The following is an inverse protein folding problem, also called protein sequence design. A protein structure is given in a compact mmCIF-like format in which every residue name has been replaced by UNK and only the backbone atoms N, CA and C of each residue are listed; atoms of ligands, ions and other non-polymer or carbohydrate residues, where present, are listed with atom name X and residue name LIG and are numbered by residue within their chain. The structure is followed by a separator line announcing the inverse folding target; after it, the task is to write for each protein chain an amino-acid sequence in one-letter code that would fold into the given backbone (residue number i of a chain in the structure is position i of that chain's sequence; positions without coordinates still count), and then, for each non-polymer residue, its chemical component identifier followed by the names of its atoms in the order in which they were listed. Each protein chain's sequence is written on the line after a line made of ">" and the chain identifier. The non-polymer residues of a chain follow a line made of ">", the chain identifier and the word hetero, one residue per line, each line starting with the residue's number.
data_IF_407727781006
#
_entry.id   IF_407727781006
#
_cell.length_a   1.000
_cell.length_b   1.000
_cell.length_c   1.000
_cell.angle_alpha   90.00
_cell.angle_beta   90.00
_cell.angle_gamma   90.00
#
_symmetry.space_group_name_H-M   'P 1'
#
loop_
_entity.id
_entity.type
_entity.pdbx_description
1 polymer ?
#
# COMPACT_ATOMS: atom_id res chain seq x y z
N UNK A 1 -0.03 3.52 -9.45
CA UNK A 1 -1.29 2.43 -9.66
C UNK A 1 -2.21 2.91 -8.26
N UNK A 2 -1.84 3.92 -7.06
CA UNK A 2 -2.54 4.06 -6.32
C UNK A 2 -2.98 5.73 -6.20
N UNK A 3 -2.68 6.09 -7.46
CA UNK A 3 -2.75 7.66 -7.50
C UNK A 3 -4.56 6.98 -8.26
N UNK A 4 -5.12 8.23 -7.57
CA UNK A 4 -6.89 8.32 -8.09
C UNK A 4 -6.67 9.26 -9.43
N UNK A 5 -5.64 10.14 -9.49
CA UNK A 5 -5.52 10.35 -11.27
C UNK A 5 -5.24 9.33 -12.49
N UNK A 6 -4.55 8.73 -11.74
CA UNK A 6 -3.49 7.43 -12.70
C UNK A 6 -4.86 6.56 -13.50
N UNK A 7 -5.61 5.95 -11.95
CA UNK A 7 -6.37 5.06 -12.17
C UNK A 7 -8.16 5.69 -13.12
N UNK A 8 -8.42 7.13 -12.68
CA UNK A 8 -9.34 7.33 -13.79
C UNK A 8 -8.90 7.61 -15.02
N UNK A 9 -7.80 8.74 -15.47
CA UNK A 9 -7.31 8.49 -16.60
C UNK A 9 -7.43 7.84 -17.61
N UNK A 10 -6.61 6.57 -17.03
CA UNK A 10 -6.31 5.40 -18.13
C UNK A 10 -7.44 4.17 -17.39
N UNK A 11 -8.89 4.52 -17.01
CA UNK A 11 -9.86 3.07 -16.04
C UNK A 11 -10.19 2.58 -17.58
N UNK A 12 -10.36 3.01 -18.86
CA UNK A 12 -10.65 2.04 -19.70
C UNK A 12 -9.24 0.63 -20.62
N UNK A 13 -8.52 1.28 -20.52
CA UNK A 13 -6.90 1.36 -20.81
C UNK A 13 -6.45 0.01 -19.74
N UNK A 14 -7.00 -0.14 -18.26
CA UNK A 14 -6.67 -0.83 -17.20
C UNK A 14 -8.03 -2.04 -16.84
N UNK A 15 -9.05 -1.59 -17.89
CA UNK A 15 -10.29 -2.61 -17.77
C UNK A 15 -9.57 -3.71 -19.14
N UNK A 16 -8.78 -3.28 -20.30
CA UNK A 16 -8.46 -4.37 -21.04
C UNK A 16 -7.08 -4.44 -21.18
N UNK A 17 -5.88 -3.82 -20.38
CA UNK A 17 -4.41 -4.48 -20.91
C UNK A 17 -3.89 -3.84 -19.26
N UNK A 18 -2.53 -4.82 -19.35
CA UNK A 18 -1.57 -4.34 -18.00
C UNK A 18 -1.35 -3.05 -18.17
N UNK A 19 -1.15 -2.29 -16.76
CA UNK A 19 -1.18 -1.21 -16.24
C UNK A 19 0.61 -0.94 -16.73
N UNK A 20 0.56 0.61 -17.40
CA UNK A 20 1.77 0.80 -17.72
C UNK A 20 2.09 1.80 -16.54
N UNK A 21 3.75 1.96 -16.48
CA UNK A 21 4.27 2.93 -15.23
C UNK A 21 4.39 4.27 -16.27
N UNK A 22 4.11 4.98 -15.86
CA UNK A 22 4.40 6.80 -16.56
C UNK A 22 5.63 7.12 -15.10
N UNK A 23 6.62 7.46 -16.46
CA UNK A 23 7.92 8.25 -15.73
C UNK A 23 8.02 9.21 -15.91
N UNK A 24 8.36 10.62 -14.99
CA UNK A 24 8.80 11.73 -14.73
C UNK A 24 10.12 11.56 -14.93
N UNK A 25 10.72 13.07 -15.61
CA UNK A 25 12.06 12.93 -15.86
C UNK A 25 12.39 14.34 -14.77
N UNK A 26 11.28 14.47 -13.61
CA UNK A 26 11.57 15.72 -12.39
C UNK A 26 12.11 14.22 -11.05
N UNK A 27 13.53 14.17 -11.03
CA UNK A 27 14.33 13.37 -10.04
C UNK A 27 13.71 13.41 -8.78
N UNK A 28 13.17 14.93 -8.59
CA UNK A 28 12.65 15.10 -6.90
C UNK A 28 11.18 14.60 -7.03
N UNK A 29 10.81 14.65 -7.84
CA UNK A 29 9.36 14.15 -7.90
C UNK A 29 9.11 12.37 -7.82
N UNK A 30 9.96 11.99 -8.74
CA UNK A 30 10.05 10.49 -8.81
C UNK A 30 10.52 10.26 -7.33
N UNK A 31 11.15 10.33 -6.64
CA UNK A 31 11.61 10.32 -5.29
C UNK A 31 10.36 10.19 -4.18
N UNK A 32 9.66 11.59 -4.70
CA UNK A 32 8.82 11.30 -3.30
C UNK A 32 7.61 10.60 -3.92
N UNK A 33 7.10 10.04 -5.14
CA UNK A 33 6.46 9.26 -5.54
C UNK A 33 7.08 7.63 -4.95
N UNK A 34 8.38 7.68 -5.46
CA UNK A 34 9.16 6.40 -4.35
C UNK A 34 8.55 5.94 -2.98
N UNK A 35 8.92 7.41 -2.50
CA UNK A 35 8.80 7.59 -0.90
C UNK A 35 7.35 6.85 -0.66
N UNK A 36 6.23 7.51 -1.05
CA UNK A 36 5.11 7.19 -0.82
C UNK A 36 4.58 5.79 -1.03
N UNK A 37 5.55 4.87 -2.63
CA UNK A 37 4.81 3.94 -2.89
C UNK A 37 5.85 2.99 -1.40
N UNK A 38 6.85 3.28 -1.19
CA UNK A 38 7.60 2.69 0.38
C UNK A 38 6.79 2.32 1.34
N UNK A 39 5.99 3.71 2.13
CA UNK A 39 5.30 3.63 3.06
C UNK A 39 3.81 2.77 2.98
N UNK A 40 3.13 2.95 1.17
CA UNK A 40 2.43 1.71 0.85
C UNK A 40 2.68 0.58 1.17
N UNK A 41 3.95 0.04 0.58
CA UNK A 41 4.05 -1.26 0.95
C UNK A 41 4.11 -1.72 2.26
N UNK A 42 5.22 -1.22 2.88
CA UNK A 42 5.06 -1.30 4.67
C UNK A 42 4.02 -1.02 4.97
N UNK A 43 2.74 -0.54 4.94
CA UNK A 43 1.40 -0.38 5.33
C UNK A 43 1.02 -1.77 5.09
N UNK A 44 0.86 -2.75 3.99
CA UNK A 44 -0.15 -3.26 3.45
C UNK A 44 0.67 -4.56 3.77
N UNK A 45 2.06 -5.07 3.72
CA UNK A 45 2.45 -6.29 4.63
C UNK A 45 2.43 -5.82 6.10
N UNK A 46 1.92 -5.08 6.79
CA UNK A 46 1.67 -4.99 8.30
C UNK A 46 3.20 -5.00 8.94
N UNK A 47 4.29 -3.84 8.43
CA UNK A 47 5.66 -4.08 8.80
C UNK A 47 5.68 -3.57 10.04
N UNK A 48 5.92 -3.54 11.23
CA UNK A 48 6.10 -3.24 12.39
C UNK A 48 6.77 -1.80 12.14
N UNK A 49 7.62 -1.31 11.89
CA UNK A 49 8.45 0.19 11.64
C UNK A 49 7.72 0.86 10.80
N UNK A 50 7.15 0.35 9.76
CA UNK A 50 6.24 1.13 9.01
C UNK A 50 5.15 1.60 9.40
N UNK A 51 4.07 0.70 10.15
CA UNK A 51 3.27 0.85 11.18
C UNK A 51 3.67 2.25 12.01
N UNK A 52 4.38 2.09 12.80
CA UNK A 52 4.97 2.93 13.70
C UNK A 52 5.05 4.85 13.13
N UNK A 53 5.77 4.70 11.93
CA UNK A 53 6.12 5.34 11.27
C UNK A 53 5.02 6.08 11.17
N UNK A 54 3.88 5.35 9.74
CA UNK A 54 3.08 5.65 9.27
C UNK A 54 1.68 6.36 10.43
N UNK A 55 1.52 5.63 11.29
CA UNK A 55 0.39 5.66 12.43
C UNK A 55 0.65 6.95 13.01
N UNK A 56 1.94 7.32 13.33
CA UNK A 56 2.23 9.25 13.68
C UNK A 56 1.31 10.01 13.02
N UNK A 57 1.56 10.22 11.76
CA UNK A 57 1.27 10.62 10.41
C UNK A 57 -0.23 11.09 10.59
N UNK A 58 -1.38 9.74 11.19
CA UNK A 58 -2.57 10.26 11.35
C UNK A 58 -2.87 10.92 12.67
N UNK A 59 -3.69 12.26 11.63
CA UNK A 59 -4.22 13.48 12.36
C UNK A 59 -5.05 13.01 13.23
N UNK A 60 -5.95 11.85 13.25
CA UNK A 60 -7.21 11.52 14.30
C UNK A 60 -6.40 10.50 15.06
N UNK A 61 -6.23 10.17 16.05
CA UNK A 61 -5.96 9.41 17.19
C UNK A 61 -6.58 8.66 17.63
N UNK A 62 -7.96 8.25 17.28
CA UNK A 62 -9.26 7.73 17.67
C UNK A 62 -9.88 6.79 16.47
N UNK A 63 -8.89 6.67 15.40
CA UNK A 63 -9.33 6.06 14.75
C UNK A 63 -8.60 4.48 14.77
N UNK A 64 -10.04 3.77 14.71
CA UNK A 64 -9.90 2.32 14.51
C UNK A 64 -10.14 1.78 16.54
N UNK A 65 -10.04 2.76 17.83
CA UNK A 65 -10.26 2.44 18.72
C UNK A 65 -11.33 1.60 19.14
N UNK A 66 -11.22 0.41 19.67
CA UNK A 66 -11.96 -0.49 20.51
C UNK A 66 -13.02 -0.48 21.73
N UNK A 67 -14.10 -0.46 21.66
CA UNK A 67 -14.75 -0.58 22.94
C UNK A 67 -15.54 -1.46 22.69
N UNK A 68 -16.36 -1.91 24.05
CA UNK A 68 -17.37 -2.03 24.50
C UNK A 68 -18.55 -1.44 24.96
N UNK A 69 -19.77 -1.86 24.73
CA UNK A 69 -21.00 -0.81 24.83
C UNK A 69 -21.37 -0.29 26.83
N UNK A 70 -21.84 -2.07 26.98
CA UNK A 70 -21.52 -1.56 28.40
C UNK A 70 -19.97 -2.07 29.16
N UNK A 71 -19.59 -1.39 29.95
CA UNK A 71 -18.49 -1.25 31.28
C UNK A 71 -18.78 -2.07 32.35
N UNK A 72 -20.41 -2.43 32.86
CA UNK A 72 -20.81 -2.97 33.96
C UNK A 72 -21.25 -4.20 33.81
N UNK A 73 -21.64 -4.93 32.44
CA UNK A 73 -22.51 -6.00 32.66
C UNK A 73 -20.83 -6.82 32.31
N UNK A 74 -20.69 -7.96 32.51
CA UNK A 74 -19.77 -9.19 32.40
C UNK A 74 -19.45 -9.72 31.30
N UNK A 75 -20.35 -9.12 30.23
CA UNK A 75 -20.49 -9.62 28.60
C UNK A 75 -19.81 -8.75 27.91
N UNK A 76 -18.60 -8.86 27.96
CA UNK A 76 -18.03 -8.93 26.87
C UNK A 76 -17.46 -9.59 26.18
N UNK A 77 -18.42 -10.01 25.13
CA UNK A 77 -18.19 -10.90 23.90
C UNK A 77 -17.62 -10.46 22.34
N UNK A 78 -15.78 -11.03 22.52
CA UNK A 78 -14.87 -10.67 21.32
C UNK A 78 -15.30 -11.50 20.05
N UNK A 79 -16.31 -12.20 19.92
CA UNK A 79 -17.31 -13.14 18.98
C UNK A 79 -17.73 -12.06 17.61
N UNK A 80 -17.18 -12.60 16.44
CA UNK A 80 -17.64 -11.65 15.27
C UNK A 80 -18.74 -12.09 15.13
N UNK A 81 -20.36 -12.12 14.69
CA UNK A 81 -21.17 -12.51 14.90
C UNK A 81 -22.21 -12.33 13.78
N UNK A 82 -22.47 -10.54 13.90
CA UNK A 82 -23.34 -9.94 12.65
C UNK A 82 -22.61 -8.38 12.72
N UNK A 83 -21.29 -8.57 11.89
CA UNK A 83 -21.18 -6.71 11.58
C UNK A 83 -21.93 -5.92 10.82
N UNK A 84 -21.63 -4.85 11.41
CA UNK A 84 -22.59 -3.48 10.78
C UNK A 84 -22.10 -2.32 10.96
N UNK A 85 -22.01 -1.10 10.10
CA UNK A 85 -21.98 -0.06 9.94
C UNK A 85 -22.84 0.70 10.42
N UNK A 86 -22.47 1.85 11.49
CA UNK A 86 -22.73 2.49 11.54
C UNK A 86 -22.13 4.38 11.14
N UNK A 87 -23.16 4.49 10.13
CA UNK A 87 -22.56 6.11 9.35
C UNK A 87 -22.52 7.60 10.63
N UNK A 88 -23.31 7.76 11.22
CA UNK A 88 -23.93 9.11 11.93
C UNK A 88 -22.62 9.31 12.95
N UNK A 89 -22.42 7.75 13.96
CA UNK A 89 -21.31 7.52 14.80
C UNK A 89 -19.86 6.92 14.50
N UNK A 90 -19.96 6.83 13.40
CA UNK A 90 -18.72 6.65 12.70
C UNK A 90 -18.10 5.40 13.33
N UNK A 91 -19.00 4.42 13.51
CA UNK A 91 -18.59 3.08 14.34
C UNK A 91 -18.76 1.95 13.50
N UNK A 92 -17.80 0.72 13.40
CA UNK A 92 -17.61 -0.63 13.16
C UNK A 92 -18.41 -1.50 14.35
N UNK A 93 -19.54 -1.73 14.09
CA UNK A 93 -19.85 -2.70 14.74
C UNK A 93 -19.33 -4.81 14.68
N UNK A 94 -18.37 -5.38 15.39
CA UNK A 94 -18.60 -6.94 14.99
C UNK A 94 -19.49 -7.29 15.61
N UNK A 95 -20.28 -6.95 16.56
CA UNK A 95 -21.64 -7.70 17.21
C UNK A 95 -22.52 -6.32 17.94
N UNK A 96 -23.44 -6.94 18.79
CA UNK A 96 -24.10 -5.60 19.66
C UNK A 96 -23.58 -5.07 20.73
N UNK A 97 -22.35 -5.85 20.77
CA UNK A 97 -21.55 -5.46 22.32
C UNK A 97 -20.22 -4.77 22.02
N UNK A 98 -19.80 -4.71 20.73
CA UNK A 98 -18.37 -4.15 20.23
C UNK A 98 -18.20 -3.77 19.09
N UNK A 99 -17.12 -2.87 19.26
CA UNK A 99 -17.37 -1.89 18.19
C UNK A 99 -15.69 -1.32 17.88
N UNK A 100 -15.26 -0.71 17.06
CA UNK A 100 -14.87 0.36 16.72
C UNK A 100 -14.79 1.80 16.38
N UNK A 101 -14.38 2.41 16.92
CA UNK A 101 -14.94 3.91 16.75
C UNK A 101 -13.85 4.77 15.34
N UNK A 102 -13.72 6.06 15.27
CA UNK A 102 -13.23 6.69 14.43
C UNK A 102 -12.86 5.80 12.89
N UNK A 103 -14.06 5.35 12.78
CA UNK A 103 -14.56 4.71 10.73
C UNK A 103 -15.40 4.93 10.45
N UNK A 104 -14.33 6.52 9.61
CA UNK A 104 -15.54 7.17 8.90
C UNK A 104 -15.97 6.06 7.65
N UNK A 105 -16.80 6.65 6.50
CA UNK A 105 -17.56 5.84 5.89
C UNK A 105 -16.52 5.84 4.70
N UNK A 106 -15.28 6.39 4.12
CA UNK A 106 -14.75 6.39 3.21
C UNK A 106 -13.40 5.22 4.01
N UNK A 107 -13.36 5.10 4.96
CA UNK A 107 -12.33 3.95 5.81
C UNK A 107 -13.51 2.69 5.56
N UNK A 108 -14.55 2.93 6.04
CA UNK A 108 -15.67 1.48 5.71
C UNK A 108 -15.58 1.17 4.22
N UNK A 109 -16.08 1.84 3.61
CA UNK A 109 -16.01 1.37 2.29
C UNK A 109 -14.97 1.34 1.07
N UNK A 110 -13.79 1.26 2.01
CA UNK A 110 -12.49 1.30 1.24
C UNK A 110 -12.66 -0.32 0.49
N UNK A 111 -12.10 0.19 -0.85
CA UNK A 111 -12.32 -1.65 -1.71
C UNK A 111 -11.01 -1.40 -2.31
N UNK A 112 -10.59 -2.72 -2.25
CA UNK A 112 -9.41 -3.82 -2.77
C UNK A 112 -9.96 -4.60 -4.02
N UNK A 113 -9.97 -4.14 -5.17
CA UNK A 113 -10.81 -5.21 -6.59
C UNK A 113 -12.39 -5.07 -6.16
N UNK A 114 -13.31 -6.04 -5.84
CA UNK A 114 -14.47 -5.98 -6.12
C UNK A 114 -14.60 -6.02 -4.34
N UNK A 115 -13.91 -6.21 -3.85
CA UNK A 115 -14.49 -6.04 -2.09
C UNK A 115 -14.02 -5.41 -1.10
N UNK A 116 -15.00 -4.69 -0.66
CA UNK A 116 -14.71 -3.81 0.57
C UNK A 116 -14.32 -4.42 1.93
N UNK A 117 -12.78 -4.03 1.97
CA UNK A 117 -12.18 -4.51 2.91
C UNK A 117 -12.30 -4.88 3.95
N UNK A 118 -12.76 -4.35 5.27
CA UNK A 118 -13.36 -4.31 6.36
C UNK A 118 -14.66 -5.44 6.23
N UNK A 119 -16.07 -4.79 5.64
CA UNK A 119 -16.83 -5.84 5.40
C UNK A 119 -16.36 -7.27 5.09
N UNK A 120 -15.77 -7.55 3.63
CA UNK A 120 -15.13 -8.97 4.05
C UNK A 120 -14.26 -9.54 4.64
N UNK A 121 -13.26 -8.98 5.16
CA UNK A 121 -12.84 -9.34 6.27
C UNK A 121 -13.84 -9.37 7.50
N UNK A 122 -14.80 -8.98 8.17
CA UNK A 122 -15.36 -9.81 9.58
C UNK A 122 -16.15 -10.04 8.64
N UNK A 123 -16.64 -10.45 7.75
CA UNK A 123 -17.83 -11.67 7.24
C UNK A 123 -16.82 -12.80 6.86
N UNK A 124 -15.82 -12.83 6.75
CA UNK A 124 -14.66 -14.17 6.22
C UNK A 124 -14.16 -14.66 7.99
N UNK A 125 -14.12 -14.03 9.03
CA UNK A 125 -14.44 -14.25 10.20
C UNK A 125 -15.33 -14.67 11.34
N UNK A 126 -16.52 -15.01 10.69
CA UNK A 126 -17.39 -15.08 11.21
C UNK A 126 -17.80 -15.76 12.58
N UNK A 127 -18.46 -16.14 13.59
CA UNK A 127 -17.91 -16.44 14.50
C UNK A 127 -16.57 -17.24 15.21
N UNK A 128 -15.26 -16.04 15.07
CA UNK A 128 -14.35 -16.12 15.57
C UNK A 128 -14.13 -14.98 16.67
N UNK A 129 -13.17 -15.61 17.58
CA UNK A 129 -12.60 -14.06 18.48
C UNK A 129 -12.42 -12.94 17.54
N UNK A 130 -12.20 -12.27 17.28
CA UNK A 130 -11.95 -10.73 16.81
C UNK A 130 -10.64 -10.50 18.14
N UNK A 131 -9.76 -9.96 16.74
CA UNK A 131 -8.19 -9.51 16.73
C UNK A 131 -8.29 -7.81 17.02
N UNK A 132 -8.79 -7.36 18.63
CA UNK A 132 -9.09 -6.00 18.15
C UNK A 132 -8.11 -5.12 17.44
N UNK A 133 -6.76 -5.56 17.83
CA UNK A 133 -5.03 -4.66 17.35
C UNK A 133 -5.51 -5.08 15.97
N UNK A 134 -5.54 -6.23 15.38
CA UNK A 134 -5.02 -7.22 14.51
C UNK A 134 -5.98 -5.67 13.06
N UNK A 135 -7.38 -5.77 14.00
CA UNK A 135 -8.14 -5.25 13.25
C UNK A 135 -8.15 -3.57 13.27
N UNK A 136 -8.08 -3.05 14.54
CA UNK A 136 -7.20 -1.61 14.58
C UNK A 136 -6.10 -1.34 13.56
N UNK A 137 -5.42 -2.11 13.58
CA UNK A 137 -4.24 -1.91 12.27
C UNK A 137 -4.82 -1.82 11.03
N UNK A 138 -5.72 -3.12 10.97
CA UNK A 138 -6.15 -2.68 8.79
C UNK A 138 -7.17 -1.57 9.02
N UNK A 139 -8.04 -1.01 9.96
CA UNK A 139 -8.33 0.36 9.82
C UNK A 139 -7.53 1.30 10.02
N UNK A 140 -6.45 1.64 10.67
CA UNK A 140 -5.19 2.38 10.30
C UNK A 140 -4.66 2.65 9.24
N UNK A 141 -4.23 1.54 8.95
CA UNK A 141 -3.90 1.45 7.56
C UNK A 141 -5.11 1.60 6.28
N UNK A 142 -5.94 1.62 5.81
CA UNK A 142 -6.72 2.10 5.75
C UNK A 142 -6.96 3.22 5.24
N UNK A 143 -6.96 4.11 6.45
CA UNK A 143 -6.98 5.53 6.93
C UNK A 143 -5.67 6.01 6.27
N UNK A 144 -4.91 5.55 6.18
CA UNK A 144 -3.24 6.12 5.82
C UNK A 144 -3.23 5.91 4.39
N UNK A 145 -3.59 5.05 3.61
CA UNK A 145 -3.73 4.58 2.41
C UNK A 145 -4.61 5.61 1.63
N UNK A 146 -5.84 6.18 1.96
CA UNK A 146 -6.71 7.05 1.99
C UNK A 146 -5.83 8.84 1.85
N UNK A 147 -5.07 9.07 3.13
CA UNK A 147 -4.32 10.02 2.97
C UNK A 147 -3.52 9.77 2.01
N UNK A 148 -2.39 8.88 1.75
CA UNK A 148 -1.34 8.90 0.65
C UNK A 148 -2.22 9.19 -0.50
N UNK A 149 -3.20 8.39 -0.90
CA UNK A 149 -4.04 8.46 -2.44
C UNK A 149 -4.07 9.62 -2.56
N UNK A 150 -4.81 10.85 -1.58
CA UNK A 150 -5.14 12.11 -1.82
C UNK A 150 -3.75 13.08 -2.08
N UNK A 151 -2.32 12.70 -1.60
CA UNK A 151 -1.29 13.25 -2.02
C UNK A 151 -0.74 12.87 -3.13
N UNK A 152 -0.69 11.69 -3.57
CA UNK A 152 -1.10 11.26 -5.07
C UNK A 152 -1.69 11.79 -6.03
N UNK A 153 -2.92 12.17 -5.83
CA UNK A 153 -3.79 12.99 -5.93
C UNK A 153 -3.31 14.51 -6.57
N UNK A 154 -2.57 15.01 -5.80
CA UNK A 154 -2.22 16.18 -6.10
C UNK A 154 -0.92 15.97 -6.70
N UNK A 155 0.17 14.87 -6.47
CA UNK A 155 1.01 15.13 -7.50
C UNK A 155 1.48 14.25 -8.65
N UNK A 156 -0.11 14.42 -9.23
CA UNK A 156 0.11 13.70 -10.01
C UNK A 156 -1.14 14.28 -11.00
N UNK A 157 -1.56 15.87 -10.57
CA UNK A 157 -2.49 16.04 -11.15
C UNK A 157 -2.77 16.30 -12.79
N UNK A 158 -0.79 16.62 -12.79
CA UNK A 158 -0.89 16.85 -14.68
C UNK A 158 -0.54 16.13 -15.33
N UNK A 159 -1.04 14.46 -15.30
CA UNK A 159 -1.26 13.67 -15.69
C UNK A 159 -1.93 14.36 -17.70
N UNK A 160 -0.40 13.62 -18.63
CA UNK A 160 0.30 12.44 -18.38
C UNK A 160 1.72 12.72 -18.62
N UNK A 161 2.00 14.12 -18.31
CA UNK A 161 3.42 14.75 -18.65
C UNK A 161 4.25 14.94 -16.92
N UNK A 162 3.11 14.91 -15.96
CA UNK A 162 4.21 14.52 -14.53
C UNK A 162 5.56 15.71 -14.51
N UNK A 163 5.27 16.77 -14.79
CA UNK A 163 6.57 17.93 -14.47
C UNK A 163 7.42 18.38 -12.89
N UNK A 164 6.06 17.73 -12.40
CA UNK A 164 6.08 18.09 -11.03
C UNK A 164 6.16 19.41 -10.47
N UNK A 165 6.14 20.30 -11.58
CA UNK A 165 6.20 22.03 -10.99
C UNK A 165 5.53 22.49 -10.34
N UNK A 166 4.19 22.02 -10.26
CA UNK A 166 2.92 22.67 -9.65
C UNK A 166 2.87 22.39 -7.96
N UNK A 167 3.98 21.51 -7.60
CA UNK A 167 3.11 20.77 -6.04
C UNK A 167 4.78 20.93 -5.61
N UNK A 168 5.92 21.38 -5.99
CA UNK A 168 7.13 21.81 -5.07
C UNK A 168 7.31 21.61 -3.27
N UNK A 169 6.70 22.31 -3.26
CA UNK A 169 6.50 22.49 -1.79
C UNK A 169 6.34 21.36 -1.29
N UNK A 170 5.09 20.13 -1.72
CA UNK A 170 4.89 19.11 -1.11
C UNK A 170 5.80 18.22 -1.31
N UNK A 171 6.00 18.21 -2.36
CA UNK A 171 7.66 17.38 -3.36
C UNK A 171 8.66 17.34 -2.00
N UNK A 172 9.12 18.68 -1.62
CA UNK A 172 10.03 18.54 -0.48
C UNK A 172 9.61 18.32 0.85
N UNK A 173 8.47 18.53 1.43
CA UNK A 173 8.44 18.10 2.37
C UNK A 173 8.50 16.74 2.50
N UNK A 174 7.97 16.13 1.33
CA UNK A 174 8.21 14.42 1.64
C UNK A 174 9.42 13.73 1.00
N UNK A 175 10.30 14.56 0.62
CA UNK A 175 11.73 14.15 0.60
C UNK A 175 12.36 14.34 1.98
N UNK A 176 12.25 15.65 2.72
CA UNK A 176 12.59 15.77 4.21
C UNK A 176 12.40 14.58 5.19
N UNK A 177 11.56 14.18 4.88
CA UNK A 177 10.79 13.00 6.04
C UNK A 177 10.52 11.64 5.12
N UNK A 178 11.69 10.78 4.94
CA UNK A 178 11.57 9.51 4.15
C UNK A 178 10.93 8.53 5.04
N UNK A 179 10.07 7.24 4.21
CA UNK A 179 9.78 6.23 4.99
C UNK A 179 10.58 5.83 5.80
N UNK A 180 10.88 4.81 6.56
CA UNK A 180 11.35 3.80 6.82
C UNK A 180 11.82 2.96 5.55
N UNK A 181 12.74 2.06 5.60
CA UNK A 181 13.60 1.62 4.46
C UNK A 181 12.42 0.50 3.77
N UNK A 182 12.15 -0.29 2.86
CA UNK A 182 11.51 -0.84 2.74
C UNK A 182 11.64 -2.11 3.63
N UNK A 183 10.56 -3.03 3.84
CA UNK A 183 10.74 -4.15 4.71
C UNK A 183 11.09 -5.52 4.16
N UNK A 184 10.91 -5.30 2.99
CA UNK A 184 12.24 -6.50 2.12
C UNK A 184 14.01 -5.91 1.84
N UNK A 185 14.12 -7.33 2.88
CA UNK A 185 15.96 -7.51 3.22
C UNK A 185 16.25 -6.70 1.73
N UNK A 186 17.11 -5.96 1.98
CA UNK A 186 18.54 -4.36 1.06
C UNK A 186 18.99 -5.19 0.04
N UNK A 187 19.01 -6.77 -0.12
CA UNK A 187 20.29 -7.17 -0.66
C UNK A 187 19.27 -7.64 -2.16
N UNK A 188 18.50 -7.58 -2.53
CA UNK A 188 17.14 -7.91 -3.73
C UNK A 188 17.83 -7.26 -4.92
N UNK A 189 18.43 -7.76 -6.07
CA UNK A 189 18.69 -7.76 -7.24
C UNK A 189 17.41 -8.19 -8.29
N UNK A 190 16.94 -7.69 -9.14
CA UNK A 190 15.79 -8.12 -10.62
C UNK A 190 17.35 -8.05 -11.38
N UNK A 191 17.68 -9.41 -11.88
CA UNK A 191 18.66 -9.53 -13.16
C UNK A 191 17.70 -9.89 -14.32
N UNK A 192 17.88 -9.22 -15.42
CA UNK A 192 17.64 -9.23 -16.75
C UNK A 192 18.37 -9.56 -17.73
N UNK A 193 18.02 -10.71 -18.62
CA UNK A 193 19.06 -11.45 -19.55
C UNK A 193 18.50 -12.01 -20.94
N UNK A 194 19.30 -11.48 -22.03
CA UNK A 194 18.95 -11.72 -23.19
C UNK A 194 19.44 -13.50 -23.37
N UNK A 195 19.01 -14.16 -23.30
CA UNK A 195 19.43 -15.44 -23.16
C UNK A 195 18.36 -16.44 -24.11
N UNK A 196 18.58 -15.90 -25.56
CA UNK A 196 17.56 -16.94 -26.63
C UNK A 196 18.16 -18.10 -26.96
N UNK A 197 19.54 -18.32 -26.59
CA UNK A 197 20.79 -19.45 -26.71
C UNK A 197 20.61 -20.53 -25.91
N UNK A 198 20.51 -20.25 -24.52
CA UNK A 198 20.74 -21.07 -22.99
C UNK A 198 18.72 -22.00 -23.81
N UNK A 199 18.39 -21.22 -23.66
CA UNK A 199 16.45 -21.89 -23.79
C UNK A 199 16.38 -22.30 -24.95
N UNK A 200 16.78 -22.09 -26.00
CA UNK A 200 16.34 -22.54 -27.36
C UNK A 200 15.56 -21.71 -27.99
N UNK A 201 15.14 -20.76 -28.17
CA UNK A 201 13.87 -20.00 -28.36
C UNK A 201 14.47 -18.40 -28.77
N UNK A 202 14.14 -17.71 -29.84
CA UNK A 202 14.23 -16.57 -29.87
C UNK A 202 13.55 -15.78 -29.74
N UNK A 203 12.43 -16.13 -28.72
CA UNK A 203 11.19 -14.63 -28.15
C UNK A 203 11.55 -14.77 -26.79
N UNK A 204 12.32 -14.54 -26.50
CA UNK A 204 12.50 -14.07 -24.83
C UNK A 204 13.44 -13.60 -23.46
N UNK A 205 13.45 -12.59 -23.24
CA UNK A 205 14.53 -12.02 -21.99
C UNK A 205 14.35 -12.85 -20.66
N UNK A 206 15.06 -13.64 -20.03
CA UNK A 206 14.76 -14.10 -19.05
C UNK A 206 14.97 -12.91 -17.38
N UNK A 207 14.42 -13.06 -16.47
CA UNK A 207 14.06 -12.19 -15.54
C UNK A 207 14.14 -13.40 -14.31
N UNK A 208 15.57 -13.06 -13.10
CA UNK A 208 15.56 -13.77 -12.15
C UNK A 208 15.66 -13.02 -11.06
N UNK A 209 15.08 -13.04 -9.81
CA UNK A 209 15.32 -12.32 -8.53
C UNK A 209 16.47 -13.06 -7.68
N UNK A 210 17.56 -12.42 -7.24
CA UNK A 210 18.63 -12.58 -6.26
C UNK A 210 19.12 -11.79 -5.34
N UNK A 211 18.81 -12.72 -3.55
CA UNK A 211 19.31 -11.91 -2.90
C UNK A 211 20.93 -11.86 -2.72
N UNK A 212 21.64 -12.31 -3.48
CA UNK A 212 23.55 -12.12 -3.36
C UNK A 212 24.17 -11.72 -5.11
N UNK A 213 24.82 -11.29 -4.60
CA UNK A 213 25.80 -11.11 -6.30
C UNK A 213 26.02 -12.34 -6.95
N UNK A 214 25.68 -13.34 -7.52
CA UNK A 214 26.38 -13.88 -8.55
C UNK A 214 27.05 -13.76 -9.77
N UNK A 215 28.31 -13.88 -9.87
CA UNK A 215 28.91 -13.44 -11.24
C UNK A 215 28.18 -14.56 -12.26
N UNK A 216 27.03 -13.95 -12.65
CA UNK A 216 26.50 -14.95 -14.03
C UNK A 216 27.34 -14.62 -15.15
N UNK A 217 28.70 -14.77 -15.14
CA UNK A 217 29.61 -14.71 -16.38
C UNK A 217 28.90 -13.91 -17.55
N UNK A 218 29.19 -12.93 -17.35
CA UNK A 218 28.56 -11.43 -17.82
C UNK A 218 29.56 -11.30 -19.34
N UNK A 219 29.91 -12.45 -20.02
CA UNK A 219 31.22 -12.02 -20.74
C UNK A 219 30.78 -12.58 -22.21
N UNK A 220 30.32 -14.13 -21.50
CA UNK A 220 30.00 -14.75 -22.90
C UNK A 220 28.71 -15.37 -23.40
N UNK A 221 27.69 -15.28 -22.67
CA UNK A 221 26.66 -15.45 -23.49
C UNK A 221 25.21 -15.07 -22.67
N UNK A 222 24.96 -13.47 -23.12
CA UNK A 222 24.02 -12.86 -23.18
C UNK A 222 23.82 -12.01 -21.73
N UNK A 223 24.98 -11.52 -20.94
CA UNK A 223 25.12 -11.07 -19.72
C UNK A 223 23.81 -10.51 -19.01
N UNK A 224 23.96 -10.85 -18.15
CA UNK A 224 22.76 -10.30 -16.88
C UNK A 224 22.70 -8.73 -16.51
N UNK A 225 22.18 -7.98 -16.66
CA UNK A 225 21.53 -6.54 -16.03
C UNK A 225 21.39 -6.77 -14.79
N UNK A 226 22.20 -6.54 -13.63
CA UNK A 226 21.95 -6.57 -12.41
C UNK A 226 20.83 -5.35 -11.91
N UNK A 227 19.95 -5.49 -11.55
CA UNK A 227 19.01 -3.91 -11.60
C UNK A 227 18.74 -4.04 -9.60
N UNK A 228 19.57 -3.60 -8.79
CA UNK A 228 19.34 -3.58 -7.42
C UNK A 228 18.11 -3.19 -7.31
N UNK A 229 17.19 -4.38 -6.87
CA UNK A 229 15.54 -3.52 -6.33
C UNK A 229 15.66 -2.36 -5.32
N UNK A 230 16.28 -2.10 -4.80
CA UNK A 230 16.05 -1.02 -3.33
C UNK A 230 18.22 -0.26 -3.65
N UNK A 231 17.92 0.62 -4.21
CA UNK A 231 19.62 1.97 -4.10
C UNK A 231 18.35 2.98 -3.94
N UNK A 232 18.19 4.11 -2.79
CA UNK A 232 17.67 5.09 -2.45
C UNK A 232 19.43 5.67 -1.55
N UNK A 233 19.76 5.65 -2.38
CA UNK A 233 21.36 6.14 -1.74
C UNK A 233 22.35 4.65 -1.69
#
# INVERSE_FOLDING_TARGET
>A
MYSPNYRKRYEDFLKADYPKILFTNNKDLFRALSFLGIELIGLHVLNTESLNYSFEKLNDTTIGESYYCDKETHERNPIIKKPSYNKSEQRLYINSSAYFKGVSKEIYDYMIGGYCVLDKYLKSHKNEPCSFDHVKNIIKVIARTIEIQRTLGILTSDLPHLEGNDNKALTQEILQNPPPPPPFNTNIALILSCQAKAIGSLDFDAAFINRNASDNNIYRRGGGSAFPLFCFI
#
